data_IF_588088325591
#
_entry.id   IF_588088325591
#
_cell.length_a   1.000
_cell.length_b   1.000
_cell.length_c   1.000
_cell.angle_alpha   90.00
_cell.angle_beta   90.00
_cell.angle_gamma   90.00
#
_symmetry.space_group_name_H-M   'P 1'
#
loop_
_entity.id
_entity.type
_entity.pdbx_description
1 polymer ?
#
# COMPACT_ATOMS: atom_id res chain seq x y z
N UNK A 1 -2.93 21.39 -31.98
CA UNK A 1 -4.72 20.94 -31.24
C UNK A 1 -5.44 19.91 -30.89
N UNK A 2 -5.31 19.00 -31.94
CA UNK A 2 -6.05 17.67 -31.57
C UNK A 2 -5.58 16.89 -31.26
N UNK A 3 -3.85 16.84 -30.94
CA UNK A 3 -3.23 16.19 -29.76
C UNK A 3 -3.68 15.95 -28.59
N UNK A 4 -3.58 17.55 -28.21
CA UNK A 4 -3.74 18.13 -26.89
C UNK A 4 -5.36 17.51 -26.32
N UNK A 5 -6.30 17.82 -27.36
CA UNK A 5 -7.96 17.05 -27.41
C UNK A 5 -7.67 15.52 -26.73
N UNK A 6 -6.99 14.56 -27.86
CA UNK A 6 -6.74 13.31 -27.69
C UNK A 6 -6.26 12.83 -26.16
N UNK A 7 -5.17 13.20 -26.09
CA UNK A 7 -4.24 13.34 -24.46
C UNK A 7 -5.38 13.52 -23.40
N UNK A 8 -6.28 14.85 -23.37
CA UNK A 8 -7.44 14.74 -22.20
C UNK A 8 -7.96 14.02 -22.08
N UNK A 9 -9.19 13.17 -23.69
CA UNK A 9 -9.93 12.45 -23.72
C UNK A 9 -9.42 10.99 -23.28
N UNK A 10 -8.18 11.09 -23.49
CA UNK A 10 -7.81 9.51 -23.19
C UNK A 10 -7.49 9.61 -21.39
N UNK A 11 -6.88 10.66 -20.90
CA UNK A 11 -7.17 10.90 -19.54
C UNK A 11 -8.21 10.99 -18.85
N UNK A 12 -9.11 11.60 -19.21
CA UNK A 12 -11.07 11.42 -18.55
C UNK A 12 -11.51 9.73 -18.81
N UNK A 13 -10.71 9.19 -19.96
CA UNK A 13 -10.92 7.82 -19.85
C UNK A 13 -10.32 7.00 -18.83
N UNK A 14 -8.91 7.49 -18.88
CA UNK A 14 -8.68 6.45 -17.64
C UNK A 14 -9.15 6.83 -15.83
N UNK A 15 -9.22 8.12 -15.72
CA UNK A 15 -9.69 9.02 -14.40
C UNK A 15 -11.03 8.10 -14.62
N UNK A 16 -11.85 8.04 -15.75
CA UNK A 16 -13.50 7.04 -15.19
C UNK A 16 -13.33 5.97 -15.20
N UNK A 17 -12.31 5.00 -15.72
CA UNK A 17 -12.09 3.54 -15.41
C UNK A 17 -11.27 3.15 -13.99
N UNK A 18 -10.56 4.41 -13.28
CA UNK A 18 -9.86 4.15 -12.30
C UNK A 18 -11.17 4.65 -11.24
N UNK A 19 -11.95 5.44 -11.38
CA UNK A 19 -13.05 5.87 -10.72
C UNK A 19 -14.05 4.67 -10.28
N UNK A 20 -13.99 3.87 -11.85
CA UNK A 20 -14.98 2.68 -11.38
C UNK A 20 -14.20 1.90 -10.97
N UNK A 21 -12.41 1.59 -11.04
CA UNK A 21 -12.41 0.51 -9.95
C UNK A 21 -12.52 0.95 -8.52
N UNK A 22 -12.34 1.99 -8.51
CA UNK A 22 -12.63 3.10 -6.77
C UNK A 22 -14.28 2.56 -6.56
N UNK A 23 -14.99 2.96 -7.46
CA UNK A 23 -16.42 2.66 -7.14
C UNK A 23 -16.60 1.50 -7.12
N UNK A 24 -16.03 0.85 -8.41
CA UNK A 24 -16.25 -0.84 -8.48
C UNK A 24 -15.89 -2.10 -7.07
N UNK A 25 -15.53 -1.19 -6.20
CA UNK A 25 -15.73 -1.87 -5.48
C UNK A 25 -17.27 -3.12 -5.15
N UNK A 26 -18.27 -2.65 -5.81
CA UNK A 26 -19.52 -3.39 -5.92
C UNK A 26 -19.54 -4.82 -6.65
N UNK A 27 -18.23 -5.09 -7.34
CA UNK A 27 -17.95 -6.71 -7.85
C UNK A 27 -17.38 -6.55 -6.39
N UNK A 28 -16.15 -6.27 -6.33
CA UNK A 28 -15.16 -6.89 -5.21
C UNK A 28 -16.34 -7.28 -3.66
N UNK A 29 -16.38 -6.22 -3.48
CA UNK A 29 -17.27 -6.52 -1.75
C UNK A 29 -18.81 -7.47 -2.35
N UNK A 30 -18.84 -7.93 -3.02
CA UNK A 30 -20.03 -9.15 -3.67
C UNK A 30 -19.26 -10.89 -3.93
N UNK A 31 -18.09 -10.45 -3.94
CA UNK A 31 -17.20 -11.76 -4.28
C UNK A 31 -16.37 -12.03 -3.23
N UNK A 32 -15.88 -10.79 -2.60
CA UNK A 32 -15.01 -11.44 -1.11
C UNK A 32 -15.59 -11.90 -0.01
N UNK A 33 -15.19 -12.55 0.77
CA UNK A 33 -15.38 -12.99 1.94
C UNK A 33 -15.49 -12.13 3.11
N UNK A 34 -16.19 -12.07 4.22
CA UNK A 34 -16.21 -11.00 5.42
C UNK A 34 -15.28 -11.37 6.15
N UNK A 35 -14.56 -12.71 6.34
CA UNK A 35 -13.36 -13.18 7.02
C UNK A 35 -12.33 -14.28 5.87
N UNK A 36 -11.33 -13.61 6.22
CA UNK A 36 -10.77 -14.69 5.69
C UNK A 36 -10.37 -15.67 6.11
N UNK A 37 -9.57 -16.61 5.78
CA UNK A 37 -9.17 -17.88 7.04
C UNK A 37 -8.28 -17.08 8.40
N UNK A 38 -8.29 -17.89 9.66
CA UNK A 38 -7.37 -17.76 10.50
C UNK A 38 -6.30 -18.15 10.51
N UNK A 39 -5.77 -18.82 9.81
CA UNK A 39 -4.58 -19.44 8.92
C UNK A 39 -3.68 -18.54 7.66
N UNK A 40 -4.54 -17.61 6.86
CA UNK A 40 -4.27 -16.74 5.86
C UNK A 40 -3.62 -15.28 6.94
N UNK A 41 -5.00 -14.95 7.78
CA UNK A 41 -4.62 -14.02 8.39
C UNK A 41 -3.45 -13.65 9.23
N UNK A 42 -2.73 -15.15 10.02
CA UNK A 42 -1.37 -15.63 10.48
C UNK A 42 -0.24 -15.71 9.72
N UNK A 43 -0.41 -16.22 8.45
CA UNK A 43 0.28 -16.54 7.63
C UNK A 43 0.58 -14.60 6.84
N UNK A 44 -0.08 -13.93 7.15
CA UNK A 44 0.05 -12.46 6.01
C UNK A 44 0.68 -11.61 7.18
N UNK A 45 0.32 -11.97 8.35
CA UNK A 45 0.73 -10.96 9.33
C UNK A 45 2.39 -11.71 9.84
N UNK A 46 2.94 -12.82 9.69
CA UNK A 46 4.06 -13.62 9.84
C UNK A 46 4.71 -13.08 8.62
N UNK A 47 4.67 -12.92 7.26
CA UNK A 47 4.95 -12.96 6.22
C UNK A 47 5.10 -11.41 6.16
N UNK A 48 4.41 -10.50 6.65
CA UNK A 48 4.55 -8.72 6.62
C UNK A 48 5.49 -8.93 8.21
N UNK A 49 5.89 -9.68 9.28
CA UNK A 49 7.03 -8.98 10.16
C UNK A 49 8.23 -9.76 9.59
N UNK A 50 8.31 -10.86 8.83
CA UNK A 50 9.61 -11.16 8.69
C UNK A 50 10.41 -10.12 7.17
N UNK A 51 9.37 -9.82 6.30
CA UNK A 51 9.34 -8.53 5.43
C UNK A 51 9.97 -7.32 6.07
N UNK A 52 9.27 -7.00 7.04
CA UNK A 52 9.61 -5.83 8.11
C UNK A 52 10.90 -6.01 8.59
N UNK A 53 11.40 -7.09 9.01
CA UNK A 53 13.10 -7.37 9.67
C UNK A 53 14.36 -7.61 8.72
N UNK A 54 13.79 -8.11 7.36
CA UNK A 54 14.66 -7.88 6.70
C UNK A 54 14.95 -6.70 6.05
N UNK A 55 13.57 -5.58 5.51
CA UNK A 55 13.69 -4.44 5.33
C UNK A 55 14.66 -3.46 6.27
N UNK A 56 14.42 -3.29 7.78
CA UNK A 56 15.11 -2.94 9.13
C UNK A 56 16.49 -3.32 8.76
N UNK A 57 16.64 -4.42 8.76
CA UNK A 57 18.31 -5.62 8.56
C UNK A 57 19.23 -4.47 7.43
N UNK A 58 18.42 -3.97 6.27
CA UNK A 58 18.90 -3.30 5.44
C UNK A 58 19.27 -1.69 5.72
N UNK A 59 18.52 -1.40 6.72
CA UNK A 59 18.25 0.57 6.98
C UNK A 59 17.41 0.70 5.76
N UNK A 60 16.35 -0.13 5.09
CA UNK A 60 15.58 0.70 4.30
C UNK A 60 14.48 1.40 5.02
N UNK A 61 14.12 2.24 4.77
CA UNK A 61 13.10 2.86 5.62
C UNK A 61 11.90 2.39 4.53
N UNK A 62 10.37 2.14 5.44
CA UNK A 62 9.47 1.59 5.03
C UNK A 62 8.40 2.23 6.07
N UNK A 63 7.61 1.92 5.93
CA UNK A 63 5.86 2.36 6.59
C UNK A 63 4.92 0.97 5.90
N UNK A 64 3.73 1.07 6.85
CA UNK A 64 2.33 0.55 6.23
C UNK A 64 1.43 1.46 5.29
N UNK A 65 1.28 1.10 4.11
CA UNK A 65 0.48 1.73 3.23
C UNK A 65 -0.84 1.40 2.65
N UNK A 66 -1.63 2.00 2.22
CA UNK A 66 -3.01 1.30 1.19
C UNK A 66 -3.69 1.13 2.38
N UNK A 67 -4.67 -0.04 2.12
CA UNK A 67 -5.45 -0.67 2.80
C UNK A 67 -5.01 -1.35 4.06
N UNK A 68 -3.50 -1.81 4.14
CA UNK A 68 -3.30 -1.98 5.97
C UNK A 68 -2.98 -1.16 6.38
N UNK A 69 -3.50 0.26 6.29
CA UNK A 69 -2.95 1.03 7.19
C UNK A 69 -4.82 1.15 7.83
N UNK A 70 -5.79 0.63 7.30
CA UNK A 70 -7.33 0.31 7.94
C UNK A 70 -7.32 -0.03 9.20
N UNK A 71 -6.68 -0.97 9.21
CA UNK A 71 -6.53 -2.10 10.38
C UNK A 71 -6.30 -1.12 11.57
N UNK A 72 -4.90 -0.80 11.81
CA UNK A 72 -4.73 -0.05 12.54
C UNK A 72 -5.33 1.55 12.91
N UNK A 73 -5.24 2.24 12.03
CA UNK A 73 -6.78 3.61 11.88
C UNK A 73 -7.90 3.25 13.00
N UNK A 74 -8.44 2.17 12.67
CA UNK A 74 -9.43 1.54 13.32
C UNK A 74 -9.37 0.69 14.47
N UNK A 75 -8.02 0.55 15.22
CA UNK A 75 -8.26 0.15 16.11
C UNK A 75 -7.71 -1.59 16.51
N UNK A 76 -7.64 -1.86 15.21
CA UNK A 76 -7.16 -3.64 15.36
C UNK A 76 -5.66 -3.54 14.67
N UNK A 77 -5.11 -4.81 15.53
CA UNK A 77 -3.97 -4.49 15.42
C UNK A 77 -3.62 -5.87 14.20
N UNK A 78 -3.58 -5.37 13.40
CA UNK A 78 -3.37 -6.43 11.89
C UNK A 78 -4.37 -5.70 10.81
N UNK A 79 -4.13 -6.82 9.68
CA UNK A 79 -5.51 -6.24 8.24
C UNK A 79 -6.32 -6.36 8.61
N UNK A 80 -7.55 -5.96 8.11
CA UNK A 80 -8.69 -6.46 8.35
C UNK A 80 -9.20 -7.57 8.05
N UNK A 81 -10.28 -7.80 8.53
CA UNK A 81 -10.86 -9.41 8.55
C UNK A 81 -10.94 -10.21 7.02
N UNK A 82 -11.03 -8.93 6.09
CA UNK A 82 -11.08 -9.37 4.56
C UNK A 82 -9.95 -9.43 4.08
N UNK A 83 -8.77 -8.50 4.12
CA UNK A 83 -7.62 -7.84 3.49
C UNK A 83 -6.97 -9.26 2.87
N UNK A 84 -6.29 -9.56 1.90
CA UNK A 84 -6.20 -10.78 1.05
C UNK A 84 -4.68 -10.41 0.84
N UNK A 85 -3.70 -8.99 1.32
CA UNK A 85 -2.34 -8.69 0.98
C UNK A 85 -1.98 -7.77 2.74
N UNK A 86 -0.79 -7.55 2.22
CA UNK A 86 -0.37 -6.06 3.12
C UNK A 86 0.20 -5.56 1.99
N UNK A 87 0.23 -4.28 2.40
CA UNK A 87 0.63 -3.14 1.66
C UNK A 87 1.91 -2.31 2.33
N UNK A 88 3.46 -2.32 1.65
CA UNK A 88 3.94 -1.23 2.72
C UNK A 88 4.71 -0.14 1.71
N UNK A 89 5.05 0.78 1.98
CA UNK A 89 5.52 1.78 1.04
C UNK A 89 6.81 1.97 1.41
N UNK A 90 8.34 2.41 0.59
CA UNK A 90 9.45 2.26 0.57
C UNK A 90 9.42 3.41 0.23
N UNK A 91 11.28 4.45 0.99
CA UNK A 91 11.96 5.43 0.49
C UNK A 91 12.62 4.74 -0.95
N UNK A 92 12.38 5.22 -2.01
CA UNK A 92 13.16 5.17 -2.88
C UNK A 92 14.34 6.12 -2.75
N UNK A 93 14.41 7.10 -2.42
CA UNK A 93 15.56 8.31 -2.44
C UNK A 93 16.79 7.71 -1.08
N UNK A 94 16.48 6.86 -0.24
CA UNK A 94 17.02 6.70 0.95
C UNK A 94 18.07 5.20 0.70
N UNK A 95 18.30 4.23 1.70
CA UNK A 95 19.19 3.21 1.65
C UNK A 95 19.00 2.21 0.18
N UNK A 96 17.68 1.71 -0.20
CA UNK A 96 17.19 0.99 -1.09
C UNK A 96 17.86 1.56 -2.27
N UNK A 97 18.29 2.69 -2.86
CA UNK A 97 18.54 3.03 -3.63
C UNK A 97 20.40 3.05 -4.01
N UNK A 98 20.79 2.58 -2.98
CA UNK A 98 22.44 2.22 -2.95
C UNK A 98 22.53 0.58 -2.78
N UNK A 99 21.67 -0.01 -2.55
CA UNK A 99 21.76 -1.56 -2.66
C UNK A 99 21.20 -1.94 -4.14
N UNK A 100 21.97 -2.59 -4.86
CA UNK A 100 21.49 -3.55 -6.30
C UNK A 100 20.70 -4.45 -5.98
N UNK A 101 19.47 -4.53 -6.94
CA UNK A 101 18.42 -5.35 -6.63
C UNK A 101 18.64 -6.73 -6.97
N UNK A 102 19.83 -7.68 -6.98
CA UNK A 102 19.94 -8.96 -6.95
C UNK A 102 20.63 -8.99 -5.55
N UNK A 103 21.18 -7.93 -4.92
CA UNK A 103 21.78 -8.28 -3.54
C UNK A 103 20.12 -8.13 -2.28
N UNK A 104 19.19 -7.00 -2.79
CA UNK A 104 17.94 -6.96 -2.05
C UNK A 104 17.37 -8.40 -2.02
N UNK A 105 17.28 -8.84 -3.46
CA UNK A 105 16.65 -9.91 -3.81
C UNK A 105 17.31 -10.80 -2.78
N UNK A 106 18.28 -11.24 -3.06
CA UNK A 106 19.65 -12.39 -1.82
C UNK A 106 19.24 -12.11 -1.01
N UNK A 107 18.51 -11.02 -0.16
CA UNK A 107 18.71 -10.87 1.59
C UNK A 107 16.98 -11.13 1.63
N UNK A 108 16.39 -11.33 0.83
CA UNK A 108 14.65 -11.76 1.21
C UNK A 108 14.64 -13.46 1.16
N UNK A 109 15.65 -13.94 -0.18
CA UNK A 109 15.67 -15.51 -0.14
C UNK A 109 16.40 -16.26 0.53
N UNK A 110 17.52 -15.37 1.30
CA UNK A 110 18.78 -16.26 3.03
C UNK A 110 17.04 -16.07 4.00
N UNK A 111 15.94 -15.90 3.91
CA UNK A 111 15.50 -15.98 5.04
C UNK A 111 13.88 -16.71 4.68
N UNK A 112 14.37 -17.19 3.29
CA UNK A 112 13.29 -18.79 2.45
C UNK A 112 12.27 -17.70 2.15
N UNK A 113 12.07 -16.09 1.85
CA UNK A 113 11.38 -15.56 1.01
C UNK A 113 11.26 -15.44 -0.48
N UNK A 114 10.38 -15.12 -1.64
CA UNK A 114 10.71 -14.44 -2.68
C UNK A 114 10.47 -13.66 -3.12
N UNK A 115 11.44 -12.64 -3.85
CA UNK A 115 11.29 -11.57 -4.23
C UNK A 115 10.76 -11.44 -5.86
N UNK A 116 9.76 -10.84 -5.75
CA UNK A 116 9.07 -10.69 -7.55
C UNK A 116 9.77 -8.97 -7.72
N UNK A 117 9.82 -9.08 -9.05
CA UNK A 117 10.32 -7.57 -9.80
C UNK A 117 9.20 -7.15 -10.27
N UNK A 118 8.45 -6.05 -10.41
CA UNK A 118 7.22 -5.99 -10.85
C UNK A 118 7.33 -4.49 -11.13
N UNK A 119 8.43 -3.48 -10.85
CA UNK A 119 8.99 -1.98 -11.12
C UNK A 119 8.44 -1.72 -12.49
N UNK A 120 8.98 -2.36 -13.45
CA UNK A 120 8.61 -1.70 -15.10
C UNK A 120 7.28 -2.42 -14.83
N UNK A 121 6.21 -3.47 -14.79
CA UNK A 121 5.18 -3.71 -15.09
C UNK A 121 3.98 -3.10 -14.35
N UNK A 122 4.19 -2.91 -12.81
CA UNK A 122 3.13 -2.22 -11.92
C UNK A 122 3.63 -1.73 -11.04
N UNK A 123 4.91 -1.10 -10.28
CA UNK A 123 5.26 -0.02 -10.18
C UNK A 123 6.06 -0.37 -8.19
N UNK A 124 5.98 -2.09 -8.16
CA UNK A 124 6.23 -2.56 -6.93
C UNK A 124 7.37 -3.82 -7.38
N UNK A 125 7.70 -3.89 -6.28
CA UNK A 125 8.06 -5.42 -5.88
C UNK A 125 7.05 -6.41 -5.03
N UNK A 126 7.11 -7.71 -5.00
CA UNK A 126 6.03 -8.38 -4.62
C UNK A 126 6.52 -9.76 -3.88
N UNK A 127 6.47 -9.30 -2.99
CA UNK A 127 6.95 -10.78 -1.39
C UNK A 127 6.30 -11.72 -1.27
N UNK A 128 6.70 -12.84 -1.50
CA UNK A 128 5.83 -14.65 -1.65
C UNK A 128 6.38 -14.96 -0.41
N UNK A 129 5.80 -15.59 0.87
CA UNK A 129 5.82 -17.15 1.84
C UNK A 129 4.58 -17.40 2.16
N UNK A 130 4.89 -18.08 2.89
CA UNK A 130 3.81 -19.00 3.59
C UNK A 130 2.34 -19.04 2.63
N UNK A 131 2.56 -18.66 1.51
CA UNK A 131 1.33 -18.88 0.61
C UNK A 131 0.41 -17.47 0.25
N UNK A 132 1.38 -16.60 1.07
CA UNK A 132 0.52 -15.25 0.86
C UNK A 132 1.69 -14.09 0.21
N UNK A 133 0.97 -12.83 -0.32
CA UNK A 133 2.27 -12.04 -0.71
C UNK A 133 1.66 -10.41 -0.20
N UNK A 134 2.86 -9.71 -0.64
CA UNK A 134 2.84 -8.52 0.41
C UNK A 134 3.38 -7.31 -0.70
N UNK A 135 2.64 -6.21 -0.89
CA UNK A 135 3.61 -5.64 -1.98
C UNK A 135 4.21 -3.92 -1.23
N UNK A 136 5.51 -4.02 -1.70
CA UNK A 136 6.25 -3.08 -1.84
C UNK A 136 6.35 -2.27 -2.74
N UNK A 137 6.03 -0.68 -2.38
CA UNK A 137 5.73 -0.10 -2.92
C UNK A 137 6.93 1.04 -3.01
N UNK A 138 7.86 1.91 -3.96
CA UNK A 138 8.46 2.82 -4.31
C UNK A 138 7.99 3.88 -4.54
N UNK A 139 8.74 5.31 -3.46
CA UNK A 139 8.34 6.39 -3.21
C UNK A 139 9.74 7.09 -3.33
N UNK A 140 9.69 8.10 -4.52
CA UNK A 140 10.89 9.25 -3.85
C UNK A 140 10.20 10.91 -3.83
N UNK A 141 11.11 11.00 -3.43
CA UNK A 141 10.52 12.37 -3.11
C UNK A 141 11.20 13.30 -3.84
N UNK A 142 9.94 14.24 -4.75
CA UNK A 142 9.99 15.11 -5.72
C UNK A 142 9.64 16.19 -4.99
N UNK A 143 10.48 17.39 -4.82
CA UNK A 143 10.30 18.79 -4.17
C UNK A 143 9.03 18.87 -3.25
N UNK A 144 9.18 17.84 -2.15
CA UNK A 144 8.46 17.87 -0.71
C UNK A 144 7.26 16.66 -1.17
N UNK A 145 7.07 16.66 -1.93
CA UNK A 145 6.06 15.13 -2.67
C UNK A 145 6.33 13.74 -2.76
N UNK A 146 6.21 12.38 -1.96
CA UNK A 146 6.12 11.37 -2.31
C UNK A 146 5.79 10.77 -3.63
N UNK A 147 6.33 10.34 -4.43
CA UNK A 147 5.44 10.04 -5.87
C UNK A 147 5.91 8.43 -6.12
N UNK A 148 4.83 7.88 -6.14
CA UNK A 148 5.21 6.52 -6.69
C UNK A 148 5.59 6.22 -7.13
N UNK A 149 6.58 5.07 -7.66
CA UNK A 149 7.13 4.91 -9.08
C UNK A 149 6.02 3.83 -9.35
N UNK A 150 6.68 3.66 -10.30
CA UNK A 150 5.68 2.90 -11.93
C UNK A 150 5.43 3.24 -12.77
N UNK A 151 5.14 2.28 -13.85
CA UNK A 151 4.84 2.22 -14.92
C UNK A 151 5.48 3.45 -15.91
N UNK A 152 6.59 3.42 -16.64
CA UNK A 152 7.17 3.59 -17.47
C UNK A 152 6.31 4.40 -18.78
N UNK A 153 5.28 4.27 -18.98
CA UNK A 153 4.21 4.77 -19.58
C UNK A 153 3.77 6.36 -18.94
N UNK A 154 4.21 7.26 -19.84
CA UNK A 154 3.79 8.44 -19.28
C UNK A 154 2.39 8.68 -19.01
N UNK A 155 1.42 8.05 -19.22
CA UNK A 155 -0.14 8.21 -19.01
C UNK A 155 -0.21 7.62 -17.36
N UNK A 156 0.73 7.00 -16.46
CA UNK A 156 1.03 5.90 -15.37
C UNK A 156 1.83 6.88 -14.67
N UNK A 157 2.55 7.67 -15.50
CA UNK A 157 3.08 9.04 -14.53
C UNK A 157 2.33 9.99 -14.23
N UNK A 158 1.49 10.35 -14.79
CA UNK A 158 0.60 11.41 -14.68
C UNK A 158 -0.70 10.97 -13.70
N UNK A 159 -1.08 10.00 -14.16
CA UNK A 159 -2.08 9.19 -12.86
C UNK A 159 -1.64 9.25 -11.05
N UNK A 160 -0.27 8.63 -11.47
CA UNK A 160 0.46 8.22 -10.26
C UNK A 160 0.69 9.58 -9.44
N UNK A 161 1.23 10.12 -10.28
CA UNK A 161 1.83 11.82 -9.62
C UNK A 161 0.34 12.56 -8.98
N UNK A 162 -0.92 12.38 -9.39
CA UNK A 162 -2.10 12.93 -9.04
C UNK A 162 -2.82 12.07 -7.94
N UNK A 163 -2.56 10.91 -8.06
CA UNK A 163 -3.56 10.24 -7.10
C UNK A 163 -3.38 9.07 -6.47
N UNK A 164 -1.24 9.05 -5.96
CA UNK A 164 -0.49 7.99 -5.32
C UNK A 164 0.47 8.71 -4.82
N UNK A 165 -0.01 10.26 -4.73
CA UNK A 165 1.31 10.78 -4.53
C UNK A 165 0.85 11.68 -2.93
N UNK A 166 1.61 11.80 -1.94
CA UNK A 166 0.75 12.81 -0.71
C UNK A 166 2.52 13.61 -0.11
N UNK A 167 2.50 14.23 0.47
CA UNK A 167 3.38 14.93 1.08
C UNK A 167 4.28 14.45 1.92
N UNK A 168 5.48 14.55 1.37
CA UNK A 168 6.69 14.05 2.35
C UNK A 168 6.92 14.17 3.57
N UNK A 169 6.55 15.30 4.08
CA UNK A 169 6.50 14.94 6.04
C UNK A 169 5.48 14.17 6.19
N UNK A 170 4.77 13.81 5.69
CA UNK A 170 4.10 12.62 6.58
C UNK A 170 4.90 11.04 6.46
N UNK A 171 5.77 10.90 5.83
CA UNK A 171 6.65 9.93 6.03
C UNK A 171 8.37 10.36 6.52
N UNK A 172 8.74 11.45 6.76
CA UNK A 172 9.93 11.73 7.47
C UNK A 172 9.79 11.29 8.76
N UNK A 173 11.11 11.04 9.01
CA UNK A 173 11.18 9.98 10.17
C UNK A 173 11.96 11.16 11.48
N UNK A 174 11.17 10.70 13.04
CA UNK A 174 11.05 9.18 12.91
C UNK A 174 9.72 8.82 12.88
N UNK A 175 9.51 8.03 11.97
CA UNK A 175 8.16 7.61 11.90
C UNK A 175 7.06 7.18 13.37
N UNK A 176 6.12 7.32 14.07
CA UNK A 176 5.48 6.70 14.53
C UNK A 176 4.74 5.37 14.37
N UNK A 177 5.02 4.31 15.09
CA UNK A 177 5.10 3.05 15.07
C UNK A 177 3.60 2.29 15.88
N UNK A 178 2.94 1.36 14.78
CA UNK A 178 1.85 0.74 15.74
C UNK A 178 1.83 -0.81 15.98
N UNK A 179 1.45 -1.43 16.29
CA UNK A 179 1.19 -2.52 16.53
C UNK A 179 0.54 -3.26 15.21
N UNK A 180 0.95 -4.75 15.04
CA UNK A 180 0.90 -5.12 13.32
C UNK A 180 0.89 -6.48 14.04
N UNK A 181 -0.08 -7.50 14.46
CA UNK A 181 0.56 -8.83 14.97
C UNK A 181 0.70 -8.88 15.96
N UNK A 182 2.16 -9.46 15.70
CA UNK A 182 2.67 -9.86 17.05
C UNK A 182 3.83 -8.35 17.12
N UNK A 183 4.17 -8.12 15.94
CA UNK A 183 5.10 -6.48 16.02
C UNK A 183 4.58 -5.59 16.12
N UNK A 184 5.42 -4.70 15.55
CA UNK A 184 5.63 -3.15 15.73
C UNK A 184 6.14 -2.64 14.23
N UNK A 185 5.34 -2.29 13.17
CA UNK A 185 6.03 -1.22 12.51
C UNK A 185 5.75 0.07 12.32
N UNK A 186 6.18 0.90 11.33
CA UNK A 186 5.95 1.77 10.88
C UNK A 186 4.66 2.93 10.44
N UNK A 187 4.00 3.73 10.82
CA UNK A 187 3.16 3.98 9.96
C UNK A 187 3.41 5.50 9.71
N UNK A 188 2.80 6.04 8.77
CA UNK A 188 2.89 7.44 8.28
C UNK A 188 2.11 8.61 9.49
N UNK A 189 3.17 9.64 9.72
CA UNK A 189 2.42 10.74 10.86
C UNK A 189 0.96 11.19 10.50
N UNK A 190 0.12 11.95 11.42
CA UNK A 190 -0.95 12.27 10.79
C UNK A 190 -1.87 11.27 10.47
N UNK A 191 -1.76 10.25 11.10
CA UNK A 191 -3.21 8.77 11.04
C UNK A 191 -3.55 8.97 9.30
N UNK A 192 -4.81 9.37 10.14
CA UNK A 192 -5.39 9.30 8.41
C UNK A 192 -5.57 10.61 7.56
N UNK A 193 -4.51 11.47 7.58
CA UNK A 193 -4.02 12.24 6.58
C UNK A 193 -3.53 11.90 5.34
N UNK A 194 -2.29 10.85 5.62
CA UNK A 194 -2.20 9.80 4.19
C UNK A 194 -3.12 9.53 3.36
N UNK A 195 -4.44 8.92 3.80
CA UNK A 195 -5.52 8.22 3.40
C UNK A 195 -6.34 9.14 2.77
N UNK A 196 -6.78 10.41 3.22
CA UNK A 196 -6.77 11.60 2.50
C UNK A 196 -6.78 11.55 1.02
N UNK A 197 -5.30 11.66 1.10
CA UNK A 197 -4.31 11.71 -0.19
C UNK A 197 -4.63 10.42 -1.36
N UNK A 198 -4.34 9.13 -0.59
CA UNK A 198 -4.54 7.74 -1.31
C UNK A 198 -6.24 7.32 -1.76
N UNK A 199 -7.39 8.16 -0.65
CA UNK A 199 -8.98 7.70 -0.92
C UNK A 199 -9.51 8.81 -1.02
N UNK A 200 -9.35 9.80 -1.61
CA UNK A 200 -9.58 11.23 -1.85
C UNK A 200 -11.24 11.21 -1.89
N UNK A 201 -11.95 10.26 -2.36
CA UNK A 201 -13.38 10.11 -2.29
C UNK A 201 -14.22 9.21 -1.44
N UNK A 202 -13.38 8.48 -0.59
CA UNK A 202 -14.07 7.97 0.56
C UNK A 202 -13.25 7.34 1.56
N UNK A 203 -12.48 7.84 1.74
CA UNK A 203 -11.28 7.86 3.20
C UNK A 203 -12.25 8.17 3.96
N UNK A 204 -13.60 8.39 4.37
CA UNK A 204 -14.37 8.80 5.28
C UNK A 204 -15.58 7.32 5.78
N UNK A 205 -15.26 6.36 4.52
CA UNK A 205 -15.94 5.27 4.44
C UNK A 205 -15.37 4.19 4.91
N UNK A 206 -16.12 3.24 5.40
CA UNK A 206 -15.52 1.89 5.74
C UNK A 206 -16.44 1.31 4.49
N UNK A 207 -15.26 0.85 3.34
CA UNK A 207 -15.29 -0.44 2.12
C UNK A 207 -15.55 -0.91 2.82
N UNK A 208 -16.45 -2.06 2.97
CA UNK A 208 -16.56 -3.79 3.60
C UNK A 208 -17.49 -4.48 2.85
N UNK A 209 -16.90 -5.86 2.66
CA UNK A 209 -18.33 -7.04 1.99
C UNK A 209 -18.85 -7.08 1.80
N UNK A 210 -19.86 -7.22 0.80
CA UNK A 210 -21.29 -7.53 1.57
C UNK A 210 -21.90 -8.28 2.62
N UNK A 211 -21.11 -9.57 2.52
CA UNK A 211 -20.95 -10.48 3.84
C UNK A 211 -21.08 -9.99 4.96
N UNK A 212 -20.44 -8.64 5.34
CA UNK A 212 -20.21 -8.57 6.26
C UNK A 212 -21.05 -7.61 6.87
N UNK A 213 -22.29 -7.71 7.00
CA UNK A 213 -23.64 -6.83 7.26
C UNK A 213 -23.59 -6.67 9.03
N UNK A 214 -22.81 -7.30 9.69
CA UNK A 214 -22.97 -7.80 11.11
C UNK A 214 -21.71 -6.68 11.80
N UNK A 215 -20.71 -6.59 11.18
CA UNK A 215 -19.50 -6.40 11.70
C UNK A 215 -19.76 -4.79 11.58
N UNK A 216 -19.58 -4.08 13.04
CA UNK A 216 -19.60 -2.85 13.38
C UNK A 216 -17.94 -2.64 13.45
N UNK A 217 -17.52 -2.28 12.58
CA UNK A 217 -16.09 -1.41 12.72
C UNK A 217 -16.09 -0.42 12.85
N UNK A 218 -15.67 0.88 13.95
CA UNK A 218 -16.21 1.85 14.26
C UNK A 218 -15.41 3.10 13.22
N UNK A 219 -16.19 3.49 12.95
CA UNK A 219 -16.54 4.14 11.12
C UNK A 219 -15.46 5.86 11.69
N UNK A 220 -14.88 5.79 12.72
CA UNK A 220 -14.14 6.96 12.76
C UNK A 220 -12.57 6.41 12.86
N UNK A 221 -11.58 7.08 12.18
CA UNK A 221 -10.56 6.56 12.13
C UNK A 221 -9.85 7.45 13.60
N UNK A 222 -9.28 6.40 13.91
CA UNK A 222 -8.29 7.35 15.69
C UNK A 222 -8.05 8.29 15.07
N UNK A 223 -8.52 9.69 15.52
CA UNK A 223 -7.89 11.06 15.20
C UNK A 223 -6.83 11.19 16.33
N UNK A 224 -5.75 11.10 16.19
CA UNK A 224 -4.54 10.91 17.02
C UNK A 224 -3.03 10.71 16.75
#
# INVERSE_FOLDING_TARGET
>A
MVTLLVAILIYIGFSLVDMGRYTGNRFWASVTPCFKSKQHTVHLIELAHKTHLVLDSMGVDHWLMYGSLWGPLRGIPGPLPWDDDVDIGMDGNGEFKKIPLEEFKAKFEAVGLVLIDKLQESGYLAVKGYGESIGLFLYYNYRGTMMRSGYESWLFYIHYRFRHSFPAKLVQHPLPKVKFGSFNISVPRGGIEIMKHLYPTDWWKVVKPKSCKEIVIKSDPILH
#
